data_IF_960070334460
#
_entry.id   IF_960070334460
#
_cell.length_a   1.000
_cell.length_b   1.000
_cell.length_c   1.000
_cell.angle_alpha   90.00
_cell.angle_beta   90.00
_cell.angle_gamma   90.00
#
_symmetry.space_group_name_H-M   'P 1'
#
loop_
_entity.id
_entity.type
_entity.pdbx_description
1 polymer ?
#
# COMPACT_ATOMS: atom_id res chain seq x y z
N UNK A 1 0.18 -6.76 10.26
CA UNK A 1 1.42 -7.42 9.83
C UNK A 1 1.63 -8.66 10.23
N UNK A 2 1.78 -9.44 9.19
CA UNK A 2 1.52 -10.93 9.28
C UNK A 2 2.46 -11.61 9.63
N UNK A 3 2.60 -12.38 10.69
CA UNK A 3 3.57 -13.27 11.06
C UNK A 3 5.14 -13.68 10.40
N UNK A 4 4.93 -13.82 9.14
CA UNK A 4 6.00 -13.95 7.68
C UNK A 4 6.60 -12.54 7.77
N UNK A 5 6.26 -11.40 8.12
CA UNK A 5 6.56 -10.22 7.55
C UNK A 5 7.47 -9.53 8.83
N UNK A 6 8.58 -10.46 9.86
CA UNK A 6 9.08 -9.69 10.92
C UNK A 6 10.12 -10.85 10.62
N UNK A 7 11.65 -10.10 11.06
CA UNK A 7 11.88 -8.32 11.46
C UNK A 7 11.59 -7.82 10.51
N UNK A 8 10.90 -6.55 10.77
CA UNK A 8 10.61 -5.56 9.71
C UNK A 8 10.56 -4.63 10.20
N UNK A 9 11.57 -3.36 9.35
CA UNK A 9 11.27 -1.87 9.82
C UNK A 9 10.04 -0.85 9.75
N UNK A 10 9.73 0.00 9.88
CA UNK A 10 9.10 1.33 9.48
C UNK A 10 9.04 2.42 10.29
N UNK A 11 8.58 3.43 9.14
CA UNK A 11 8.91 4.89 9.51
C UNK A 11 7.45 5.68 9.63
N UNK A 12 7.37 6.26 11.11
CA UNK A 12 5.83 6.94 11.02
C UNK A 12 6.49 8.28 11.02
N UNK A 13 5.31 9.01 10.43
CA UNK A 13 5.53 10.48 9.90
C UNK A 13 4.43 11.38 11.23
N UNK A 14 4.49 11.53 12.44
CA UNK A 14 3.32 11.97 13.45
C UNK A 14 2.62 13.31 13.01
N UNK A 15 3.51 14.10 12.04
CA UNK A 15 2.40 15.57 11.94
C UNK A 15 1.53 15.21 10.93
N UNK A 16 1.42 14.82 9.74
CA UNK A 16 0.18 14.08 9.04
C UNK A 16 -0.49 12.81 8.98
N UNK A 17 -1.32 12.41 9.71
CA UNK A 17 -2.12 11.52 9.54
C UNK A 17 -1.60 10.34 10.07
N UNK A 18 -0.31 10.07 10.73
CA UNK A 18 0.23 8.82 11.15
C UNK A 18 0.78 8.16 10.31
N UNK A 19 0.99 8.62 8.83
CA UNK A 19 1.44 7.84 7.61
C UNK A 19 2.70 7.17 8.18
N UNK A 20 2.06 5.95 7.55
CA UNK A 20 3.42 4.62 7.86
C UNK A 20 4.15 4.90 6.46
N UNK A 21 5.07 4.43 6.56
CA UNK A 21 6.26 4.03 5.24
C UNK A 21 6.97 2.32 5.41
N UNK A 22 6.45 1.59 4.20
CA UNK A 22 7.09 0.55 4.42
C UNK A 22 8.73 0.10 3.31
N UNK A 23 9.94 -0.81 4.22
CA UNK A 23 11.18 -0.75 2.93
C UNK A 23 10.50 -0.68 2.07
N UNK A 24 11.32 -0.85 1.12
CA UNK A 24 11.14 -1.74 -0.39
C UNK A 24 11.68 -2.81 -0.57
N UNK A 25 12.32 -3.36 0.41
CA UNK A 25 12.94 -4.63 0.81
C UNK A 25 12.97 -5.28 2.12
N UNK A 26 12.66 -6.56 2.59
CA UNK A 26 12.31 -7.33 3.46
C UNK A 26 14.17 -7.19 4.11
N UNK A 27 15.03 -7.13 3.39
CA UNK A 27 16.30 -7.32 3.86
C UNK A 27 16.78 -6.09 5.25
N UNK A 28 17.29 -6.69 6.36
CA UNK A 28 17.73 -5.82 7.23
C UNK A 28 18.98 -5.22 7.07
N UNK A 29 19.48 -5.19 6.19
CA UNK A 29 21.32 -4.61 6.13
C UNK A 29 21.31 -3.12 6.56
N UNK A 30 22.48 -2.79 7.17
CA UNK A 30 22.69 -1.26 7.24
C UNK A 30 22.26 -0.14 5.89
N UNK A 31 23.10 -0.69 5.06
CA UNK A 31 22.58 0.19 3.75
C UNK A 31 20.99 0.42 3.45
N UNK A 32 20.44 -0.48 3.63
CA UNK A 32 18.70 -1.25 2.71
C UNK A 32 18.59 0.28 3.66
N UNK A 33 18.44 -0.05 5.22
CA UNK A 33 17.80 1.04 6.02
C UNK A 33 18.14 2.60 5.87
N UNK A 34 19.63 2.50 5.57
CA UNK A 34 20.41 4.02 5.25
C UNK A 34 19.16 4.36 3.97
N UNK A 35 19.31 3.90 3.10
CA UNK A 35 18.62 4.04 1.67
C UNK A 35 16.57 4.42 1.90
N UNK A 36 16.42 3.55 3.18
CA UNK A 36 14.94 3.28 3.02
C UNK A 36 14.51 5.50 3.98
N UNK A 37 15.64 5.45 4.81
CA UNK A 37 15.73 6.73 5.71
C UNK A 37 15.63 7.68 4.58
N UNK A 38 17.06 7.93 3.83
CA UNK A 38 16.82 8.80 2.40
C UNK A 38 15.48 9.01 1.58
N UNK A 39 15.34 7.80 1.49
CA UNK A 39 14.09 8.01 0.23
C UNK A 39 12.88 8.65 1.27
N UNK A 40 13.02 8.48 2.41
CA UNK A 40 11.89 9.14 3.28
C UNK A 40 12.06 10.88 3.44
N UNK A 41 13.04 11.25 3.31
CA UNK A 41 13.77 12.31 3.33
C UNK A 41 13.66 13.20 2.22
N UNK A 42 14.08 12.31 0.91
CA UNK A 42 13.72 12.78 -0.39
C UNK A 42 11.98 12.50 -1.11
N UNK A 43 11.15 12.12 0.40
CA UNK A 43 9.73 12.01 -0.45
C UNK A 43 9.71 11.36 -1.56
N UNK A 44 10.11 10.19 -2.04
CA UNK A 44 9.71 9.65 -2.87
C UNK A 44 9.20 8.44 -2.10
N UNK A 45 9.18 7.69 -1.11
CA UNK A 45 8.11 6.65 -0.81
C UNK A 45 6.84 7.20 -1.07
N UNK A 46 6.21 5.93 -1.28
CA UNK A 46 4.69 6.03 -0.59
C UNK A 46 4.50 5.64 0.43
N UNK A 47 3.36 6.62 0.79
CA UNK A 47 3.15 6.27 2.13
C UNK A 47 2.16 4.61 2.09
N UNK A 48 2.81 4.02 2.98
CA UNK A 48 1.80 2.47 3.53
C UNK A 48 0.71 2.84 3.90
N UNK A 49 -0.57 2.46 2.88
CA UNK A 49 -1.68 2.54 3.39
C UNK A 49 -1.81 0.88 3.83
N UNK A 50 -2.88 0.38 5.05
CA UNK A 50 -3.15 -0.96 5.68
C UNK A 50 -4.21 -1.55 4.37
N UNK A 51 -3.97 -1.70 3.12
CA UNK A 51 -4.43 -2.30 2.03
C UNK A 51 -4.44 -3.95 1.90
N UNK A 52 -5.20 -4.40 1.54
CA UNK A 52 -4.95 -6.43 0.88
C UNK A 52 -4.43 -5.82 0.32
N UNK A 53 -3.39 -7.04 0.01
CA UNK A 53 -2.72 -7.65 -1.66
C UNK A 53 -3.62 -7.57 -2.79
N UNK A 54 -3.07 -7.06 -3.81
CA UNK A 54 -4.06 -7.29 -4.90
C UNK A 54 -4.49 -8.82 -4.95
N UNK A 55 -5.56 -9.37 -5.43
CA UNK A 55 -5.94 -11.05 -5.53
C UNK A 55 -5.52 -10.85 -7.45
N UNK A 56 -4.93 -12.11 -7.37
CA UNK A 56 -4.99 -12.47 -9.18
C UNK A 56 -5.92 -12.28 -9.58
N UNK A 57 -7.03 -13.00 -9.43
CA UNK A 57 -8.66 -12.97 -9.61
C UNK A 57 -9.34 -11.54 -9.62
N UNK A 58 -8.64 -10.84 -9.16
CA UNK A 58 -9.44 -9.07 -9.18
C UNK A 58 -10.20 -8.95 -10.08
N UNK A 59 -10.63 -9.08 -11.11
CA UNK A 59 -11.18 -8.86 -12.30
C UNK A 59 -11.90 -10.13 -12.55
N UNK A 60 -12.15 -11.49 -12.61
CA UNK A 60 -12.23 -11.95 -12.97
C UNK A 60 -13.84 -12.38 -12.94
N UNK A 61 -14.50 -11.63 -11.81
CA UNK A 61 -16.27 -11.80 -11.55
C UNK A 61 -16.28 -10.54 -12.27
N UNK A 62 -18.30 -10.79 -12.53
CA UNK A 62 -18.80 -8.82 -12.91
C UNK A 62 -18.64 -8.09 -11.52
N UNK A 63 -18.06 -8.84 -10.74
CA UNK A 63 -17.86 -7.20 -9.45
C UNK A 63 -16.54 -7.74 -9.07
N UNK A 64 -15.74 -6.80 -9.60
CA UNK A 64 -14.67 -6.35 -9.05
C UNK A 64 -13.73 -5.89 -7.92
N UNK A 65 -12.99 -6.61 -7.85
CA UNK A 65 -12.40 -6.44 -6.25
C UNK A 65 -11.00 -5.22 -6.39
N UNK A 66 -11.62 -4.55 -5.44
CA UNK A 66 -10.59 -2.97 -5.56
C UNK A 66 -10.30 -2.76 -4.22
N UNK A 67 -8.29 -2.89 -4.45
CA UNK A 67 -8.09 -2.84 -3.28
C UNK A 67 -6.95 -1.43 -3.09
N UNK A 68 -5.93 -1.06 -2.21
CA UNK A 68 -6.06 0.83 -2.47
C UNK A 68 -4.87 0.65 -3.61
N UNK A 69 -4.23 -0.49 -3.99
CA UNK A 69 -3.06 -0.84 -5.06
C UNK A 69 -3.91 -0.23 -6.38
N UNK A 70 -5.23 -0.81 -6.52
CA UNK A 70 -5.31 -0.39 -8.35
C UNK A 70 -6.49 0.09 -7.74
N UNK A 71 -7.19 0.92 -6.45
CA UNK A 71 -8.45 1.65 -6.68
C UNK A 71 -8.10 3.02 -7.59
N UNK A 72 -6.88 3.85 -7.58
CA UNK A 72 -7.08 5.00 -7.80
C UNK A 72 -6.87 4.93 -9.76
N UNK A 73 -6.79 3.44 -10.01
CA UNK A 73 -6.49 3.17 -11.80
C UNK A 73 -8.08 3.04 -12.41
N UNK A 74 -8.55 2.39 -11.23
CA UNK A 74 -9.46 1.71 -11.81
C UNK A 74 -10.68 2.70 -11.71
N UNK A 75 -10.56 3.30 -10.23
CA UNK A 75 -12.16 4.32 -10.32
C UNK A 75 -12.48 5.86 -10.70
N UNK A 76 -10.77 6.29 -10.69
CA UNK A 76 -10.66 7.62 -11.82
C UNK A 76 -10.27 7.56 -13.27
N UNK A 77 -10.78 5.94 -14.10
CA UNK A 77 -10.26 5.83 -15.61
C UNK A 77 -11.57 6.66 -15.95
N UNK A 78 -11.11 7.51 -17.28
CA UNK A 78 -12.15 8.67 -17.33
C UNK A 78 -12.97 7.85 -18.55
N UNK A 79 -12.76 6.71 -19.29
CA UNK A 79 -13.38 5.58 -20.16
C UNK A 79 -14.43 5.31 -19.52
N UNK A 80 -14.19 5.03 -18.01
CA UNK A 80 -15.93 4.05 -17.62
C UNK A 80 -16.50 4.79 -16.99
N UNK A 81 -17.68 4.19 -16.62
CA UNK A 81 -18.30 4.42 -15.67
C UNK A 81 -18.62 3.18 -14.54
N UNK A 82 -17.95 3.71 -13.42
CA UNK A 82 -17.76 2.84 -12.52
C UNK A 82 -18.36 3.34 -11.15
N UNK A 83 -18.75 2.27 -10.52
CA UNK A 83 -20.03 2.29 -8.96
C UNK A 83 -19.26 1.05 -8.30
N UNK A 84 -18.84 1.64 -6.79
CA UNK A 84 -18.27 1.53 -6.05
C UNK A 84 -18.56 1.07 -4.83
N UNK A 85 -19.19 -0.45 -4.51
CA UNK A 85 -19.72 -0.60 -3.16
C UNK A 85 -18.70 -0.81 -2.00
N UNK A 86 -18.53 0.25 -0.69
CA UNK A 86 -18.01 0.75 0.05
C UNK A 86 -18.91 -0.81 1.10
N UNK A 87 -17.64 -1.87 0.99
CA UNK A 87 -18.76 -2.84 2.59
C UNK A 87 -17.74 -3.25 3.94
N UNK A 88 -18.34 -3.76 4.63
CA UNK A 88 -17.74 -4.30 5.73
C UNK A 88 -17.85 -5.99 5.75
N UNK A 89 -16.75 -6.71 5.88
CA UNK A 89 -17.00 -8.00 5.84
C UNK A 89 -17.35 -8.93 7.52
N UNK A 90 -18.27 -8.54 8.27
CA UNK A 90 -18.33 -8.37 9.57
C UNK A 90 -19.98 -8.70 9.33
#
# INVERSE_FOLDING_TARGET
MKKDEVPSARLIALEQDMAKYKPASSELSANTIEEFIQSFFAGTLKQHLLSEDLPEDWAAKPVKVLVATNFDEVVFDTNKKVLVEFYAPW
#
